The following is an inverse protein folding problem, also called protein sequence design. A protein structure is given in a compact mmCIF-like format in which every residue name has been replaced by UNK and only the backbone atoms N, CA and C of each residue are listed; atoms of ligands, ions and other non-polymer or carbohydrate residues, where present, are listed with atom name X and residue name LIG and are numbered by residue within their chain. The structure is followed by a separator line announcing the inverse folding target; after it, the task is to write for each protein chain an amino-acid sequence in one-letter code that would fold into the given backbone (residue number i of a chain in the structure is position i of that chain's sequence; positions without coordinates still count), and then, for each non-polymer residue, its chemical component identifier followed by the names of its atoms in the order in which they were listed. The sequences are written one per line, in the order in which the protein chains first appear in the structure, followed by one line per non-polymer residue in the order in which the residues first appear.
data_IF_610037955713
#
_entry.id   IF_610037955713
#
_cell.length_a   1.000
_cell.length_b   1.000
_cell.length_c   1.000
_cell.angle_alpha   90.00
_cell.angle_beta   90.00
_cell.angle_gamma   90.00
#
_symmetry.space_group_name_H-M   'P 1'
#
loop_
_entity.id
_entity.type
_entity.pdbx_description
1 polymer ?
#
# COMPACT_ATOMS: atom_id res chain seq x y z
N UNK A 1 48.93 3.23 -4.34
CA UNK A 1 47.45 3.13 -4.19
C UNK A 1 46.44 2.40 -5.00
N UNK A 2 45.92 1.20 -3.75
CA UNK A 2 44.97 0.50 -4.64
C UNK A 2 43.78 1.04 -4.69
N UNK A 3 43.57 0.97 -5.62
CA UNK A 3 41.79 1.73 -5.95
C UNK A 3 40.86 0.20 -4.76
N UNK A 4 40.13 0.62 -4.01
CA UNK A 4 38.81 -0.20 -3.85
C UNK A 4 38.05 -1.02 -4.49
N UNK A 5 38.10 -2.12 -4.65
CA UNK A 5 36.98 -2.60 -5.94
C UNK A 5 35.28 -1.94 -5.34
N UNK A 6 34.42 -1.42 -6.44
CA UNK A 6 33.54 -0.77 -6.03
C UNK A 6 33.12 -1.64 -5.97
N UNK A 7 32.22 -2.29 -4.41
CA UNK A 7 31.15 -3.08 -4.52
C UNK A 7 30.03 -2.47 -5.47
N UNK A 8 29.23 -3.49 -6.36
CA UNK A 8 28.26 -3.03 -7.15
C UNK A 8 27.26 -4.27 -6.13
N UNK A 9 26.30 -3.29 -5.52
CA UNK A 9 24.94 -3.51 -5.00
C UNK A 9 23.67 -3.95 -5.98
N UNK A 10 23.71 -5.05 -6.46
CA UNK A 10 22.34 -5.72 -7.40
C UNK A 10 21.01 -5.59 -6.36
N UNK A 11 20.12 -5.18 -6.89
CA UNK A 11 18.76 -5.38 -5.91
C UNK A 11 17.72 -5.30 -7.05
N UNK A 12 16.89 -6.53 -7.29
CA UNK A 12 15.81 -7.02 -8.02
C UNK A 12 14.73 -6.77 -7.44
N UNK A 13 13.68 -5.44 -7.80
CA UNK A 13 12.43 -5.24 -7.45
C UNK A 13 11.20 -5.93 -7.92
N UNK A 14 10.94 -6.81 -7.35
CA UNK A 14 9.65 -7.34 -7.73
C UNK A 14 8.66 -6.59 -7.67
N UNK A 15 7.26 -7.31 -8.67
CA UNK A 15 6.07 -6.14 -8.79
C UNK A 15 5.18 -5.89 -7.42
N UNK A 16 4.77 -4.79 -7.06
CA UNK A 16 3.68 -4.33 -6.22
C UNK A 16 3.00 -5.03 -5.74
N UNK A 17 2.35 -5.43 -4.51
CA UNK A 17 1.64 -5.92 -4.29
C UNK A 17 0.38 -5.02 -3.33
N UNK A 18 -0.95 -5.35 -3.42
CA UNK A 18 -2.07 -4.69 -2.31
C UNK A 18 -1.93 -5.77 -1.52
N UNK A 19 -1.85 -5.51 0.10
CA UNK A 19 -2.47 -6.00 1.01
C UNK A 19 -3.75 -5.07 1.78
N UNK A 20 -4.58 -6.23 1.65
CA UNK A 20 -5.74 -5.35 2.11
C UNK A 20 -5.98 -5.82 4.06
N UNK A 21 -6.85 -4.75 4.27
CA UNK A 21 -7.37 -5.75 6.40
C UNK A 21 -7.93 -6.80 6.05
N UNK A 22 -7.42 -8.05 7.30
CA UNK A 22 -7.37 -9.20 6.94
C UNK A 22 -9.04 -9.29 7.91
N UNK A 23 -10.14 -8.54 7.78
CA UNK A 23 -11.72 -8.16 8.31
C UNK A 23 -11.92 -6.99 7.89
N UNK A 24 -13.48 -7.17 7.64
CA UNK A 24 -14.19 -5.75 6.88
C UNK A 24 -13.83 -4.47 8.36
N UNK A 25 -13.69 -3.28 7.60
CA UNK A 25 -13.63 -2.23 8.29
C UNK A 25 -14.40 -0.95 8.25
N UNK A 26 -14.70 -0.08 9.18
CA UNK A 26 -15.78 0.48 9.38
C UNK A 26 -15.23 1.82 8.11
N UNK A 27 -16.66 1.94 6.70
CA UNK A 27 -16.63 2.98 5.94
C UNK A 27 -17.08 4.22 6.25
N UNK A 28 -15.85 5.37 6.07
CA UNK A 28 -16.01 6.39 6.48
C UNK A 28 -15.13 7.15 6.15
N UNK A 29 -15.01 8.71 5.82
CA UNK A 29 -14.63 9.61 5.34
C UNK A 29 -13.81 10.48 7.24
N UNK A 30 -12.31 10.27 7.35
CA UNK A 30 -11.87 10.93 8.64
C UNK A 30 -11.27 12.38 8.01
N UNK A 31 -11.23 13.53 8.45
CA UNK A 31 -10.63 14.84 8.56
C UNK A 31 -9.18 14.75 9.02
N UNK A 32 -8.24 15.39 8.30
CA UNK A 32 -7.16 15.45 9.33
C UNK A 32 -7.34 16.29 10.44
N UNK A 33 -6.91 16.02 11.52
CA UNK A 33 -6.58 16.97 12.16
C UNK A 33 -5.71 18.32 12.14
N UNK A 34 -5.46 19.81 11.95
CA UNK A 34 -5.10 20.56 11.64
C UNK A 34 -3.71 20.55 12.43
N UNK A 35 -2.78 19.67 13.36
CA UNK A 35 -1.68 19.20 13.09
C UNK A 35 -0.96 18.55 12.34
N UNK A 36 -2.14 17.33 11.92
CA UNK A 36 -1.91 16.39 10.70
C UNK A 36 -1.88 16.56 8.79
N UNK A 37 -2.79 18.29 9.25
CA UNK A 37 -3.03 18.65 7.98
C UNK A 37 -1.96 19.71 7.09
N UNK A 38 -1.35 20.32 7.93
CA UNK A 38 0.26 21.31 7.31
C UNK A 38 0.65 20.75 6.47
N UNK A 39 0.66 21.57 5.70
CA UNK A 39 1.13 21.52 4.11
C UNK A 39 3.03 20.69 4.38
N UNK A 40 3.83 21.49 5.50
CA UNK A 40 5.06 21.45 5.35
C UNK A 40 5.42 19.23 5.59
N UNK A 41 3.85 18.91 6.07
CA UNK A 41 4.10 17.35 6.48
C UNK A 41 3.82 16.42 5.37
N UNK A 42 3.36 16.92 4.19
CA UNK A 42 2.73 16.51 3.21
C UNK A 42 3.52 15.79 2.22
N UNK A 43 4.44 14.77 2.57
CA UNK A 43 5.33 13.81 1.96
C UNK A 43 5.64 12.25 2.27
N UNK A 44 6.23 11.65 1.95
CA UNK A 44 6.57 10.23 2.62
C UNK A 44 7.62 10.25 3.21
N UNK A 45 7.57 9.48 3.87
CA UNK A 45 8.85 9.36 5.22
C UNK A 45 9.54 8.14 4.79
N UNK A 46 10.70 7.45 3.68
CA UNK A 46 10.96 6.58 3.62
C UNK A 46 12.02 6.01 5.05
N UNK A 47 11.40 4.75 5.32
CA UNK A 47 12.23 4.06 6.44
C UNK A 47 12.58 2.61 5.98
N UNK A 48 14.26 2.29 6.15
CA UNK A 48 14.57 0.88 5.71
C UNK A 48 14.65 0.16 7.17
N UNK A 49 14.70 -0.96 7.37
CA UNK A 49 14.88 -1.42 8.44
C UNK A 49 15.67 -2.68 8.12
N UNK A 50 16.88 -2.83 9.35
CA UNK A 50 17.76 -4.27 8.89
C UNK A 50 17.53 -4.92 10.19
N UNK A 51 17.48 -6.73 9.64
CA UNK A 51 17.23 -7.56 10.53
C UNK A 51 18.27 -8.53 10.07
N UNK A 52 18.84 -9.30 11.50
CA UNK A 52 19.92 -10.19 11.12
C UNK A 52 19.33 -11.57 10.90
N UNK A 53 19.90 -12.23 10.45
CA UNK A 53 19.34 -13.81 9.44
C UNK A 53 19.70 -14.41 10.91
N UNK A 54 18.19 -15.18 11.26
CA UNK A 54 17.72 -16.17 12.41
C UNK A 54 18.05 -17.55 11.63
N UNK A 55 18.67 -18.71 12.24
CA UNK A 55 18.71 -19.64 12.04
C UNK A 55 17.36 -20.56 11.90
N UNK A 56 16.85 -19.98 12.92
CA UNK A 56 15.59 -21.05 13.82
C UNK A 56 14.08 -20.51 12.56
N UNK A 57 14.78 -19.63 12.04
CA UNK A 57 13.85 -19.02 10.36
C UNK A 57 13.80 -19.90 9.43
N UNK A 58 14.67 -20.43 9.21
CA UNK A 58 14.89 -21.62 8.14
C UNK A 58 13.77 -22.03 7.45
N UNK A 59 13.77 -22.14 6.20
CA UNK A 59 12.27 -22.06 5.46
C UNK A 59 10.95 -21.51 5.40
N UNK A 60 11.17 -20.79 6.47
CA UNK A 60 9.57 -19.21 6.46
C UNK A 60 9.56 -18.52 5.52
N UNK A 61 8.88 -17.92 5.06
CA UNK A 61 9.02 -17.16 3.57
C UNK A 61 8.69 -15.53 4.37
N UNK A 62 10.05 -14.81 4.90
CA UNK A 62 9.72 -13.40 5.55
C UNK A 62 8.56 -12.99 4.69
N UNK A 63 8.25 -12.93 3.17
CA UNK A 63 7.08 -11.88 2.77
C UNK A 63 5.56 -12.39 2.89
N UNK A 64 5.66 -13.51 3.03
CA UNK A 64 4.12 -14.29 3.69
C UNK A 64 4.01 -13.66 5.07
N UNK A 65 4.97 -13.78 5.82
CA UNK A 65 5.36 -13.46 7.40
C UNK A 65 4.26 -11.79 7.36
N UNK A 66 5.29 -11.18 6.82
CA UNK A 66 4.86 -9.66 6.57
C UNK A 66 3.24 -9.37 5.71
N UNK A 67 3.56 -9.66 4.99
CA UNK A 67 1.95 -9.68 4.54
C UNK A 67 0.64 -10.23 5.38
N UNK A 68 0.79 -11.38 6.18
CA UNK A 68 -0.03 -11.83 7.18
C UNK A 68 -0.35 -10.71 8.14
N UNK A 69 0.85 -10.11 8.65
CA UNK A 69 1.38 -9.37 9.96
C UNK A 69 0.44 -8.38 9.20
N UNK A 70 0.70 -7.78 8.15
CA UNK A 70 -0.01 -6.45 7.63
C UNK A 70 -1.33 -6.32 7.87
N UNK A 71 -2.08 -7.60 6.82
CA UNK A 71 -3.26 -7.49 6.98
C UNK A 71 -4.01 -7.59 8.28
N UNK A 72 -3.04 -8.05 9.19
CA UNK A 72 -4.17 -8.55 10.49
C UNK A 72 -4.04 -7.12 10.95
N UNK A 73 -2.83 -6.15 11.03
CA UNK A 73 -2.29 -4.76 11.83
C UNK A 73 -3.59 -3.64 11.31
N UNK A 74 -3.78 -3.89 10.08
CA UNK A 74 -4.75 -3.21 8.74
C UNK A 74 -5.99 -3.02 9.32
N UNK A 75 -6.03 -4.19 10.49
CA UNK A 75 -7.51 -3.83 11.18
C UNK A 75 -8.00 -3.22 11.85
N UNK A 76 -7.10 -2.99 12.72
CA UNK A 76 -7.06 -2.02 13.88
C UNK A 76 -6.48 -0.64 13.40
N UNK A 77 -5.77 -0.56 12.37
CA UNK A 77 -5.31 0.76 11.60
C UNK A 77 -5.83 0.82 10.32
N UNK A 78 -6.89 0.51 10.23
CA UNK A 78 -7.34 0.60 8.67
C UNK A 78 -7.60 2.14 8.46
N UNK A 79 -7.51 3.32 8.95
CA UNK A 79 -6.81 4.25 7.30
C UNK A 79 -5.62 3.94 6.76
N UNK A 80 -4.40 3.49 7.23
CA UNK A 80 -3.41 3.22 6.98
C UNK A 80 -3.54 2.75 5.14
N UNK A 81 -4.82 1.99 5.38
CA UNK A 81 -5.54 1.03 4.47
C UNK A 81 -6.11 1.83 3.31
N UNK A 82 -6.36 3.14 3.51
CA UNK A 82 -7.54 4.04 2.78
C UNK A 82 -6.56 4.86 2.28
N UNK A 83 -7.42 6.34 1.43
CA UNK A 83 -7.02 7.05 0.31
C UNK A 83 -6.97 8.14 1.03
N UNK A 84 -5.54 9.00 0.87
CA UNK A 84 -5.64 10.58 0.72
C UNK A 84 -6.48 11.28 -0.26
N UNK A 85 -7.33 11.87 -0.04
CA UNK A 85 -7.57 13.07 -0.79
C UNK A 85 -7.95 14.40 -0.12
N UNK A 86 -8.37 15.46 -1.17
CA UNK A 86 -7.97 16.71 -0.89
C UNK A 86 -9.41 17.34 -0.93
N UNK A 87 -9.99 17.78 0.57
CA UNK A 87 -12.05 18.94 0.07
C UNK A 87 -11.26 19.99 -0.10
N UNK A 88 -12.14 20.67 0.79
CA UNK A 88 -12.30 22.42 0.41
C UNK A 88 -11.15 22.94 1.09
N UNK A 89 -11.04 23.82 0.50
CA UNK A 89 -9.78 24.78 1.48
C UNK A 89 -8.82 23.91 1.93
N UNK A 90 -8.28 22.76 0.50
CA UNK A 90 -6.98 22.00 0.53
C UNK A 90 -6.91 20.70 2.04
N UNK A 91 -8.17 20.81 2.36
CA UNK A 91 -8.50 20.10 3.87
C UNK A 91 -7.89 18.58 3.33
N UNK A 92 -7.02 17.79 4.10
CA UNK A 92 -6.89 16.52 3.94
C UNK A 92 -7.48 15.73 4.58
N UNK A 93 -8.65 14.34 3.95
CA UNK A 93 -9.12 13.44 4.35
C UNK A 93 -8.36 12.07 3.62
N UNK A 94 -8.97 11.20 4.73
CA UNK A 94 -8.85 9.83 4.40
C UNK A 94 -10.21 9.12 4.65
N UNK A 95 -9.98 8.85 2.80
CA UNK A 95 -11.94 7.31 2.52
C UNK A 95 -10.93 5.88 2.62
N UNK A 96 -11.86 4.94 3.94
CA UNK A 96 -11.53 3.27 3.50
C UNK A 96 -12.40 3.22 2.42
N UNK A 97 -11.86 2.90 1.43
CA UNK A 97 -13.04 2.04 0.48
C UNK A 97 -12.86 0.90 0.61
N UNK A 98 -14.62 -0.06 0.16
CA UNK A 98 -14.63 -1.03 0.35
C UNK A 98 -13.97 -1.50 -0.96
N UNK A 99 -13.18 -2.19 -1.19
CA UNK A 99 -12.93 -3.09 -2.63
C UNK A 99 -13.65 -4.08 -2.72
N UNK A 100 -14.76 -4.54 -2.74
CA UNK A 100 -15.53 -5.34 -2.96
C UNK A 100 -14.62 -5.97 -4.70
N UNK A 101 -14.34 -7.80 -3.82
CA UNK A 101 -13.81 -8.43 -4.75
C UNK A 101 -14.76 -8.58 -6.11
N UNK A 102 -15.32 -7.44 -6.69
CA UNK A 102 -16.02 -8.47 -7.50
C UNK A 102 -16.22 -6.84 -8.66
N UNK A 103 -14.47 -6.58 -9.56
CA UNK A 103 -14.79 -6.55 -11.13
C UNK A 103 -15.21 -7.79 -11.45
N UNK A 104 -16.06 -7.91 -11.72
CA UNK A 104 -16.56 -8.89 -12.63
C UNK A 104 -16.07 -8.43 -13.88
N UNK A 105 -15.43 -9.37 -15.03
CA UNK A 105 -15.71 -9.05 -16.27
C UNK A 105 -16.49 -8.39 -17.31
N UNK A 106 -16.58 -7.00 -17.32
CA UNK A 106 -17.53 -6.61 -18.18
C UNK A 106 -16.93 -6.70 -19.22
N UNK A 107 -17.09 -7.83 -19.97
CA UNK A 107 -16.88 -7.99 -21.81
C UNK A 107 -17.42 -7.08 -22.09
N UNK A 108 -16.73 -6.19 -23.07
CA UNK A 108 -17.59 -4.86 -24.03
C UNK A 108 -18.38 -5.82 -24.44
N UNK A 109 -19.61 -5.35 -24.97
CA UNK A 109 -20.86 -6.18 -26.30
C UNK A 109 -19.67 -5.67 -27.19
N UNK A 110 -19.64 -6.54 -28.21
CA UNK A 110 -19.33 -6.75 -29.71
C UNK A 110 -20.45 -5.16 -30.05
N UNK A 111 -19.04 -4.31 -30.75
CA UNK A 111 -19.78 -3.28 -31.29
C UNK A 111 -20.26 -4.06 -32.45
N UNK A 112 -21.79 -4.20 -32.71
CA UNK A 112 -22.09 -5.07 -33.86
C UNK A 112 -22.12 -2.98 -35.08
N UNK A 113 -21.26 -3.36 -36.12
CA UNK A 113 -21.35 -2.87 -36.89
C UNK A 113 -22.25 -2.70 -38.01
N UNK A 114 -23.32 -1.79 -37.34
CA UNK A 114 -24.30 -1.63 -38.93
C UNK A 114 -23.75 -0.46 -39.91
N UNK A 115 -23.86 -0.72 -41.28
CA UNK A 115 -23.28 -0.22 -42.22
C UNK A 115 -24.73 1.07 -42.78
N UNK A 116 -24.22 2.26 -42.67
CA UNK A 116 -24.60 3.36 -43.55
C UNK A 116 -23.01 4.68 -43.62
#
# INVERSE_FOLDING_TARGET
MAFSSTFAFSVKRCKPELVVPAKPTPREIKKLSDIDDQEGLRFQVPVVFFYKSNPSMKGINPVEVIREGLAKTLVYYYPFAGRIMEGENRKLMIEDLRRSSSRGNHERPDVVSEPY
#
